data_IF_225058681137
#
_entry.id   IF_225058681137
#
_cell.length_a   1.000
_cell.length_b   1.000
_cell.length_c   1.000
_cell.angle_alpha   90.00
_cell.angle_beta   90.00
_cell.angle_gamma   90.00
#
_symmetry.space_group_name_H-M   'P 1'
#
loop_
_entity.id
_entity.type
_entity.pdbx_description
1 polymer ?
#
# COMPACT_ATOMS: atom_id res chain seq x y z
N UNK A 1 61.20 -6.09 -10.66
CA UNK A 1 60.02 -6.33 -10.31
C UNK A 1 60.02 -6.44 -8.92
N UNK A 2 59.29 -4.89 -8.37
CA UNK A 2 58.97 -4.74 -7.21
C UNK A 2 58.16 -6.15 -6.86
N UNK A 3 58.30 -7.16 -5.56
CA UNK A 3 57.37 -8.19 -4.95
C UNK A 3 56.93 -8.33 -3.70
N UNK A 4 55.78 -7.97 -3.02
CA UNK A 4 54.75 -7.70 -1.82
C UNK A 4 55.11 -9.22 -1.61
N UNK A 5 54.99 -9.59 0.00
CA UNK A 5 54.70 -10.58 0.17
C UNK A 5 53.05 -10.93 0.36
N UNK A 6 52.49 -12.39 0.73
CA UNK A 6 51.83 -12.84 1.09
C UNK A 6 51.00 -11.96 2.48
N UNK A 7 51.78 -11.41 3.09
CA UNK A 7 50.81 -11.02 4.11
C UNK A 7 50.21 -9.50 3.81
N UNK A 8 51.79 -8.54 3.30
CA UNK A 8 51.00 -7.44 2.38
C UNK A 8 50.38 -7.52 1.62
N UNK A 9 50.03 -8.40 0.69
CA UNK A 9 48.84 -8.52 -0.36
C UNK A 9 47.49 -8.60 0.23
N UNK A 10 47.37 -9.55 1.58
CA UNK A 10 46.18 -9.84 2.16
C UNK A 10 45.67 -8.47 3.63
N UNK A 11 46.25 -7.60 3.53
CA UNK A 11 46.11 -6.42 3.79
C UNK A 11 45.64 -5.88 2.85
N UNK A 12 46.54 -5.67 1.71
CA UNK A 12 46.13 -4.90 0.23
C UNK A 12 45.00 -5.24 -0.25
N UNK A 13 44.77 -6.45 -0.34
CA UNK A 13 43.33 -6.69 -0.89
C UNK A 13 42.22 -7.26 0.19
N UNK A 14 42.22 -6.81 1.84
CA UNK A 14 41.13 -6.92 2.28
C UNK A 14 41.12 -8.24 2.62
N UNK A 15 41.79 -9.41 2.52
CA UNK A 15 41.41 -10.83 2.51
C UNK A 15 42.40 -11.60 3.47
N UNK A 16 42.16 -12.58 3.85
CA UNK A 16 42.98 -13.41 4.38
C UNK A 16 44.51 -14.17 3.72
N UNK A 17 45.61 -14.19 4.39
CA UNK A 17 46.97 -14.88 3.89
C UNK A 17 46.34 -16.05 3.37
N UNK A 18 45.72 -16.99 3.94
CA UNK A 18 44.94 -18.17 2.99
C UNK A 18 44.30 -18.55 1.77
N UNK A 19 43.52 -17.41 1.77
CA UNK A 19 43.35 -16.77 0.51
C UNK A 19 44.13 -16.89 -0.24
N UNK A 20 44.84 -15.72 -0.32
CA UNK A 20 46.35 -15.33 -1.14
C UNK A 20 46.91 -16.36 -1.51
N UNK A 21 47.94 -17.27 -0.34
CA UNK A 21 48.56 -18.55 -0.71
C UNK A 21 47.78 -19.42 -1.26
N UNK A 22 46.25 -19.61 -1.67
CA UNK A 22 45.30 -20.43 -2.45
C UNK A 22 45.82 -19.83 -4.12
N UNK A 23 45.16 -18.39 -4.07
CA UNK A 23 45.47 -18.27 -5.14
C UNK A 23 46.57 -17.96 -5.80
N UNK A 24 47.57 -18.25 -5.36
CA UNK A 24 48.52 -18.19 -5.87
C UNK A 24 49.45 -19.86 -6.08
N UNK A 25 48.95 -20.44 -5.25
CA UNK A 25 48.79 -21.86 -5.37
C UNK A 25 48.10 -22.28 -6.63
N UNK A 26 47.05 -21.89 -7.10
CA UNK A 26 45.90 -21.96 -8.41
C UNK A 26 46.46 -21.29 -9.34
N UNK A 27 47.45 -20.44 -9.29
CA UNK A 27 48.08 -19.69 -10.57
C UNK A 27 47.65 -18.72 -11.04
N UNK A 28 46.38 -18.35 -10.71
CA UNK A 28 45.52 -17.38 -10.86
C UNK A 28 46.33 -15.24 -10.58
N UNK A 29 47.27 -15.80 -9.69
CA UNK A 29 47.92 -13.63 -9.50
C UNK A 29 48.91 -14.27 -10.99
N UNK A 30 49.15 -13.95 -11.79
CA UNK A 30 49.89 -13.40 -13.09
C UNK A 30 51.55 -12.93 -12.63
N UNK A 31 52.16 -13.54 -12.70
CA UNK A 31 53.67 -13.11 -12.27
C UNK A 31 53.95 -13.69 -10.93
N UNK A 32 53.15 -13.95 -9.94
CA UNK A 32 53.46 -14.90 -8.57
C UNK A 32 54.59 -15.71 -8.74
N UNK A 33 56.04 -15.86 -7.90
CA UNK A 33 56.92 -16.43 -7.74
C UNK A 33 57.13 -17.59 -6.66
N UNK A 34 57.57 -18.59 -6.75
CA UNK A 34 57.57 -18.98 -5.26
C UNK A 34 58.87 -19.08 -4.73
N UNK A 35 58.98 -18.63 -3.52
CA UNK A 35 60.35 -18.50 -2.94
C UNK A 35 60.42 -19.42 -1.73
N UNK A 36 61.07 -20.69 -2.29
CA UNK A 36 60.85 -21.95 -0.99
C UNK A 36 59.73 -22.01 -0.01
N UNK A 37 58.99 -21.99 0.62
CA UNK A 37 58.04 -22.21 1.46
C UNK A 37 56.78 -20.89 1.01
N UNK A 38 57.50 -19.20 0.82
CA UNK A 38 56.37 -18.02 0.77
C UNK A 38 56.61 -17.66 -0.64
N UNK A 39 55.60 -16.65 -0.89
CA UNK A 39 54.77 -16.59 -2.60
C UNK A 39 55.54 -14.94 -2.63
N UNK A 40 56.15 -14.33 -3.71
CA UNK A 40 56.76 -13.09 -3.95
C UNK A 40 55.31 -12.80 -4.86
N UNK A 41 54.38 -12.15 -4.92
CA UNK A 41 53.58 -11.19 -5.33
C UNK A 41 53.67 -9.74 -6.26
N UNK A 42 53.67 -10.06 -7.31
CA UNK A 42 54.63 -8.39 -7.85
C UNK A 42 53.54 -7.55 -7.42
N UNK A 43 54.26 -6.17 -7.04
CA UNK A 43 53.37 -5.45 -6.41
C UNK A 43 52.11 -4.56 -7.02
N UNK A 44 52.17 -4.62 -8.37
CA UNK A 44 51.21 -3.95 -9.22
C UNK A 44 50.13 -4.58 -9.48
N UNK A 45 50.29 -6.78 -8.84
CA UNK A 45 49.07 -7.26 -8.68
C UNK A 45 48.16 -7.18 -8.08
N UNK A 46 46.99 -7.16 -8.98
CA UNK A 46 45.53 -6.71 -8.98
C UNK A 46 44.85 -8.03 -7.94
N UNK A 47 43.65 -8.23 -7.20
CA UNK A 47 42.83 -9.31 -6.29
C UNK A 47 42.45 -10.09 -7.55
N UNK A 48 42.80 -11.04 -7.88
CA UNK A 48 41.64 -12.19 -8.59
C UNK A 48 40.46 -12.13 -8.43
N UNK A 49 39.19 -11.51 -9.60
CA UNK A 49 37.96 -11.62 -9.11
C UNK A 49 37.43 -13.03 -9.09
N UNK A 50 36.23 -13.74 -8.04
CA UNK A 50 36.17 -14.75 -7.65
C UNK A 50 35.02 -15.76 -9.14
N UNK A 51 35.40 -16.63 -9.35
CA UNK A 51 35.28 -17.06 -10.56
C UNK A 51 33.96 -17.74 -10.36
N UNK A 52 32.89 -17.50 -9.28
CA UNK A 52 31.76 -17.76 -9.03
C UNK A 52 30.92 -16.38 -9.06
N UNK A 53 31.55 -15.27 -9.86
CA UNK A 53 31.49 -13.94 -10.08
C UNK A 53 31.12 -14.12 -11.49
N UNK A 54 31.99 -14.38 -12.28
CA UNK A 54 32.24 -15.12 -13.68
C UNK A 54 31.23 -15.47 -14.46
N UNK A 55 30.23 -16.25 -13.41
CA UNK A 55 29.37 -17.49 -14.21
C UNK A 55 27.83 -17.38 -13.89
N UNK A 56 27.79 -15.68 -13.17
CA UNK A 56 26.57 -15.05 -12.91
C UNK A 56 26.69 -13.54 -14.49
N UNK A 57 25.55 -14.19 -15.17
CA UNK A 57 25.17 -12.53 -16.26
C UNK A 57 24.34 -12.12 -15.12
N UNK A 58 23.98 -10.99 -15.44
CA UNK A 58 23.12 -10.15 -14.66
C UNK A 58 21.37 -10.85 -14.76
N UNK A 59 21.29 -11.66 -15.58
CA UNK A 59 20.01 -12.33 -15.69
C UNK A 59 20.19 -13.32 -14.53
N UNK A 60 21.05 -14.00 -14.70
CA UNK A 60 21.03 -15.47 -13.38
C UNK A 60 21.24 -14.93 -12.12
N UNK A 61 21.95 -13.99 -11.66
CA UNK A 61 21.59 -13.11 -10.32
C UNK A 61 20.19 -12.84 -9.62
N UNK A 62 19.34 -12.42 -10.41
CA UNK A 62 18.38 -12.23 -10.33
C UNK A 62 17.35 -13.40 -10.66
N UNK A 63 17.56 -14.82 -11.59
CA UNK A 63 16.96 -15.59 -11.42
C UNK A 63 17.42 -16.54 -10.67
N UNK A 64 18.25 -16.40 -10.02
CA UNK A 64 19.49 -17.62 -9.03
C UNK A 64 18.49 -17.33 -7.53
N UNK A 65 17.76 -16.21 -7.25
CA UNK A 65 16.89 -16.04 -6.23
C UNK A 65 15.27 -16.08 -6.21
N UNK A 66 15.00 -16.90 -7.53
CA UNK A 66 13.52 -17.10 -7.58
C UNK A 66 13.17 -18.73 -6.99
N UNK A 67 12.55 -18.79 -6.23
CA UNK A 67 11.74 -19.86 -5.97
C UNK A 67 10.32 -19.41 -7.13
N UNK A 68 10.08 -20.72 -7.66
CA UNK A 68 8.26 -20.81 -7.71
C UNK A 68 7.83 -20.36 -6.71
N UNK A 69 6.89 -19.12 -6.37
CA UNK A 69 6.11 -18.89 -4.81
C UNK A 69 6.42 -17.91 -4.15
N UNK A 70 7.60 -16.78 -4.75
CA UNK A 70 7.75 -15.31 -4.19
C UNK A 70 6.64 -14.28 -3.96
N UNK A 71 5.52 -14.77 -4.76
CA UNK A 71 4.67 -13.58 -4.88
C UNK A 71 5.08 -12.16 -5.97
N UNK A 72 5.89 -12.28 -6.78
CA UNK A 72 6.80 -11.03 -6.87
C UNK A 72 5.62 -10.59 -7.85
N UNK A 73 4.75 -10.81 -8.64
CA UNK A 73 3.89 -10.26 -10.00
C UNK A 73 2.82 -9.92 -9.15
N UNK A 74 2.50 -10.18 -7.60
CA UNK A 74 1.28 -9.76 -7.08
C UNK A 74 1.60 -8.13 -6.80
N UNK A 75 0.67 -7.22 -7.16
CA UNK A 75 0.59 -6.36 -6.56
C UNK A 75 1.87 -5.21 -6.75
N UNK A 76 3.04 -5.55 -7.98
CA UNK A 76 4.95 -4.97 -7.44
C UNK A 76 4.54 -3.82 -6.97
N UNK A 77 3.92 -2.51 -7.25
CA UNK A 77 4.15 -1.42 -6.67
C UNK A 77 4.09 -1.35 -5.20
N UNK A 78 2.33 -2.04 -5.16
CA UNK A 78 2.29 -1.61 -3.37
C UNK A 78 2.91 -3.06 -2.75
N UNK A 79 3.34 -3.83 -3.01
CA UNK A 79 4.64 -4.53 -2.44
C UNK A 79 6.10 -4.02 -2.83
N UNK A 80 6.52 -3.26 -3.12
CA UNK A 80 7.68 -2.76 -3.65
C UNK A 80 8.18 -1.80 -2.28
N UNK A 81 9.16 -2.03 -1.83
CA UNK A 81 10.08 -1.01 -0.78
C UNK A 81 10.34 0.09 -1.72
N UNK A 82 10.52 1.17 -1.40
CA UNK A 82 10.96 2.32 -1.82
C UNK A 82 11.26 3.44 -1.49
N UNK A 83 12.35 4.64 -1.68
CA UNK A 83 12.50 5.63 -0.65
C UNK A 83 11.49 6.90 -1.54
N UNK A 84 10.15 7.61 -0.80
CA UNK A 84 9.43 8.31 -1.14
C UNK A 84 10.21 9.53 -2.22
N UNK A 85 9.16 9.36 -3.38
CA UNK A 85 9.67 10.69 -4.76
C UNK A 85 10.51 9.26 -5.57
N UNK A 86 10.44 7.94 -5.38
CA UNK A 86 11.20 7.40 -6.31
C UNK A 86 9.84 6.02 -6.89
N UNK A 87 8.75 6.59 -6.78
CA UNK A 87 7.68 5.26 -7.32
C UNK A 87 7.71 5.16 -8.78
N UNK A 88 7.57 6.16 -9.32
CA UNK A 88 8.13 6.28 -10.71
C UNK A 88 9.29 5.50 -11.31
N UNK A 89 10.38 5.67 -10.91
CA UNK A 89 11.56 5.22 -11.47
C UNK A 89 11.52 3.91 -10.98
N UNK A 90 11.07 3.19 -9.63
CA UNK A 90 10.43 1.93 -9.35
C UNK A 90 9.99 1.05 -10.83
N UNK A 91 8.60 1.82 -11.11
CA UNK A 91 8.34 1.13 -11.72
C UNK A 91 8.83 1.13 -13.76
N UNK A 92 9.28 2.45 -13.92
CA UNK A 92 10.26 2.35 -14.87
C UNK A 92 11.34 1.37 -14.94
N UNK A 93 12.09 0.96 -13.52
CA UNK A 93 12.96 -0.16 -13.50
C UNK A 93 12.16 -1.49 -14.09
N UNK A 94 11.36 -2.03 -14.14
CA UNK A 94 10.65 -2.94 -14.51
C UNK A 94 11.13 -3.68 -15.66
N UNK A 95 10.87 -2.56 -16.47
CA UNK A 95 11.02 -3.17 -18.26
C UNK A 95 10.08 -2.61 -18.81
N UNK A 96 9.51 -4.10 -19.72
CA UNK A 96 8.51 -3.95 -20.67
C UNK A 96 8.15 -5.17 -20.04
N UNK A 97 6.62 -5.26 -19.85
CA UNK A 97 5.67 -6.89 -19.26
C UNK A 97 4.78 -6.31 -18.61
N UNK A 98 3.88 -7.90 -18.22
CA UNK A 98 2.55 -7.89 -17.51
C UNK A 98 3.04 -7.42 -16.34
N UNK A 99 3.82 -7.41 -15.76
CA UNK A 99 4.38 -7.25 -14.60
C UNK A 99 4.84 -5.45 -14.70
N UNK A 100 5.38 -5.05 -15.30
CA UNK A 100 5.64 -3.74 -15.32
C UNK A 100 4.06 -3.03 -15.74
N UNK A 101 3.14 -3.26 -16.38
CA UNK A 101 2.19 -2.62 -16.96
C UNK A 101 0.92 -2.57 -15.72
N UNK A 102 0.75 -3.91 -14.98
CA UNK A 102 0.23 -3.60 -13.84
C UNK A 102 1.00 -2.93 -12.69
N UNK A 103 2.49 -2.45 -12.37
CA UNK A 103 2.69 -1.40 -11.48
C UNK A 103 2.36 -0.30 -12.03
N UNK A 104 2.24 0.14 -13.51
CA UNK A 104 1.96 1.38 -13.73
C UNK A 104 0.62 1.66 -13.76
N UNK A 105 -0.14 0.45 -13.47
CA UNK A 105 -1.74 0.69 -13.15
C UNK A 105 -1.59 0.82 -11.85
N UNK A 106 -1.36 0.52 -11.00
CA UNK A 106 -1.09 0.84 -9.68
C UNK A 106 -0.58 2.28 -9.09
N UNK A 107 0.90 2.78 -10.19
CA UNK A 107 0.56 4.09 -9.89
C UNK A 107 -0.25 4.97 -10.23
N UNK A 108 -0.74 4.44 -11.53
CA UNK A 108 -1.94 5.53 -11.64
C UNK A 108 -3.59 5.48 -10.73
N UNK A 109 -3.56 4.13 -10.58
CA UNK A 109 -4.88 4.58 -9.59
C UNK A 109 -4.34 5.20 -8.26
N UNK A 110 -3.04 4.91 -7.59
CA UNK A 110 -2.91 5.56 -6.34
C UNK A 110 -2.38 7.21 -6.58
N UNK A 111 -2.39 7.68 -7.62
CA UNK A 111 -2.26 9.09 -7.84
C UNK A 111 -3.42 9.66 -8.48
N UNK A 112 -4.23 8.81 -8.37
CA UNK A 112 -6.03 9.44 -9.27
C UNK A 112 -5.89 9.58 -10.11
N UNK A 113 -5.13 8.72 -11.31
CA UNK A 113 -5.39 8.50 -12.52
C UNK A 113 -6.34 7.57 -13.37
N UNK A 114 -7.64 7.50 -12.76
CA UNK A 114 -8.30 5.97 -12.38
C UNK A 114 -8.71 5.89 -14.09
N UNK A 115 -8.64 6.59 -15.39
CA UNK A 115 -8.64 6.06 -16.57
C UNK A 115 -7.50 5.57 -17.05
N UNK A 116 -6.22 5.86 -16.52
CA UNK A 116 -4.96 5.04 -17.20
C UNK A 116 -5.22 3.99 -16.29
N UNK A 117 -5.51 3.57 -15.05
CA UNK A 117 -5.35 2.53 -14.71
C UNK A 117 -6.31 1.43 -14.83
N UNK A 118 -7.41 1.67 -15.48
CA UNK A 118 -8.35 0.75 -15.64
C UNK A 118 -7.80 0.33 -17.23
N UNK A 119 -7.54 1.31 -17.83
CA UNK A 119 -7.01 0.88 -19.36
C UNK A 119 -5.85 0.10 -19.52
N UNK A 120 -4.78 0.05 -18.60
CA UNK A 120 -4.02 -0.82 -18.47
C UNK A 120 -4.21 -2.59 -17.18
N UNK A 121 -5.32 -2.51 -16.89
CA UNK A 121 -5.19 -3.23 -15.62
C UNK A 121 -6.49 -4.13 -16.71
N UNK A 122 -7.29 -3.53 -17.41
CA UNK A 122 -8.19 -4.19 -18.51
C UNK A 122 -7.53 -5.56 -19.58
N UNK A 123 -6.37 -5.12 -19.60
CA UNK A 123 -5.26 -6.19 -20.46
C UNK A 123 -5.06 -7.42 -20.25
N UNK A 124 -4.86 -7.14 -18.68
CA UNK A 124 -4.79 -8.40 -17.71
C UNK A 124 -5.48 -9.00 -17.18
N UNK A 125 -6.99 -9.04 -17.31
CA UNK A 125 -7.87 -9.34 -16.47
C UNK A 125 -8.24 -10.86 -17.20
N UNK A 126 -7.65 -11.36 -18.38
CA UNK A 126 -7.70 -12.75 -18.56
C UNK A 126 -6.26 -12.62 -18.79
N UNK A 127 -5.16 -12.35 -17.91
CA UNK A 127 -4.00 -13.12 -18.25
C UNK A 127 -3.74 -14.02 -17.48
N UNK A 128 -2.73 -15.16 -18.52
CA UNK A 128 -2.59 -16.89 -17.85
C UNK A 128 -1.83 -16.61 -16.16
N UNK A 129 -0.70 -15.64 -16.32
CA UNK A 129 -0.46 -15.79 -14.67
C UNK A 129 -1.79 -14.91 -13.66
N UNK A 130 -1.60 -16.18 -12.36
CA UNK A 130 -2.58 -15.49 -11.86
C UNK A 130 -2.27 -14.35 -10.84
N UNK A 131 -0.96 -13.86 -10.24
CA UNK A 131 -0.75 -12.96 -9.90
C UNK A 131 -0.71 -12.12 -10.52
N UNK A 132 -0.67 -11.26 -11.64
CA UNK A 132 -0.72 -10.59 -12.69
C UNK A 132 -2.64 -10.49 -12.40
N UNK A 133 -3.36 -11.51 -12.83
CA UNK A 133 -4.87 -11.43 -13.03
C UNK A 133 -5.40 -10.82 -12.19
N UNK A 134 -5.23 -11.54 -10.82
CA UNK A 134 -5.67 -10.84 -9.57
C UNK A 134 -5.47 -9.63 -9.00
N UNK A 135 -4.20 -9.00 -9.49
CA UNK A 135 -3.58 -7.83 -9.28
C UNK A 135 -4.68 -6.51 -10.70
N UNK A 136 -4.98 -7.17 -11.29
CA UNK A 136 -5.20 -6.90 -12.73
C UNK A 136 -7.12 -6.60 -11.66
N UNK A 137 -7.63 -7.30 -11.84
CA UNK A 137 -9.11 -7.40 -11.01
C UNK A 137 -9.06 -6.58 -10.14
N UNK A 138 -8.40 -6.42 -8.85
CA UNK A 138 -8.09 -5.50 -7.49
C UNK A 138 -8.33 -3.71 -7.87
N UNK A 139 -7.22 -3.99 -9.01
CA UNK A 139 -6.74 -2.30 -9.54
C UNK A 139 -8.32 -2.35 -10.51
N UNK A 140 -8.70 -2.82 -11.21
CA UNK A 140 -9.97 -2.66 -12.30
C UNK A 140 -11.24 -2.24 -11.63
N UNK A 141 -11.28 -3.13 -10.47
CA UNK A 141 -12.62 -2.68 -9.95
C UNK A 141 -12.31 -1.65 -8.90
N UNK A 142 -11.50 -1.00 -8.01
CA UNK A 142 -11.39 0.16 -7.71
C UNK A 142 -11.73 1.22 -8.73
N UNK A 143 -10.34 1.27 -9.33
CA UNK A 143 -10.36 2.66 -10.77
C UNK A 143 -11.74 2.71 -11.42
N UNK A 144 -12.86 1.96 -11.39
CA UNK A 144 -14.12 1.69 -12.35
C UNK A 144 -14.66 2.35 -11.44
N UNK A 145 -14.36 2.82 -10.22
CA UNK A 145 -15.76 3.61 -9.09
C UNK A 145 -15.79 4.93 -9.54
N UNK A 146 -14.38 5.11 -9.47
CA UNK A 146 -14.13 6.89 -9.64
C UNK A 146 -15.04 7.51 -11.13
N UNK A 147 -14.77 6.10 -12.50
CA UNK A 147 -15.57 6.50 -13.37
C UNK A 147 -17.07 6.24 -13.49
N UNK A 148 -17.28 6.02 -12.47
CA UNK A 148 -18.93 5.45 -12.46
C UNK A 148 -19.37 4.09 -13.02
N UNK A 149 -18.70 3.03 -14.12
CA UNK A 149 -18.40 1.85 -14.60
C UNK A 149 -18.37 0.84 -13.25
N UNK A 150 -19.75 0.94 -12.24
CA UNK A 150 -20.39 -0.02 -11.87
C UNK A 150 -20.53 -1.74 -12.35
N UNK A 151 -20.90 -1.91 -13.61
CA UNK A 151 -20.85 -2.85 -13.98
C UNK A 151 -19.17 -3.51 -14.17
N UNK A 152 -18.46 -2.94 -14.32
CA UNK A 152 -17.42 -3.07 -14.73
C UNK A 152 -16.69 -3.50 -13.36
N UNK A 153 -16.78 -2.96 -12.25
CA UNK A 153 -16.44 -2.94 -11.13
C UNK A 153 -16.76 -4.28 -10.32
N UNK A 154 -18.46 -4.16 -10.14
CA UNK A 154 -19.08 -5.71 -10.14
C UNK A 154 -18.69 -6.90 -10.97
N UNK A 155 -17.70 -7.03 -12.16
CA UNK A 155 -17.82 -8.25 -12.82
C UNK A 155 -16.05 -8.53 -12.00
N UNK A 156 -14.89 -7.40 -11.94
CA UNK A 156 -14.01 -7.34 -11.56
C UNK A 156 -14.21 -8.13 -10.13
N UNK A 157 -14.67 -7.79 -9.06
CA UNK A 157 -14.76 -8.07 -7.76
C UNK A 157 -15.44 -9.63 -8.16
N UNK A 158 -16.09 -10.04 -8.89
CA UNK A 158 -16.28 -11.26 -8.61
C UNK A 158 -15.37 -12.14 -9.32
N UNK A 159 -14.51 -11.63 -10.17
CA UNK A 159 -13.40 -12.46 -10.90
C UNK A 159 -12.28 -12.40 -9.63
N UNK A 160 -12.26 -11.28 -8.63
CA UNK A 160 -11.64 -11.79 -7.75
C UNK A 160 -11.85 -12.26 -6.35
N UNK A 161 -13.10 -12.42 -6.25
CA UNK A 161 -13.74 -13.21 -4.99
C UNK A 161 -13.94 -14.40 -5.78
N UNK A 162 -14.61 -15.25 -6.81
CA UNK A 162 -14.71 -16.76 -7.04
C UNK A 162 -13.62 -16.91 -7.28
N UNK A 163 -11.81 -16.39 -7.15
CA UNK A 163 -11.02 -17.25 -7.14
C UNK A 163 -10.77 -18.27 -6.17
N UNK A 164 -11.47 -17.99 -4.92
CA UNK A 164 -11.22 -18.72 -3.92
C UNK A 164 -12.33 -20.33 -4.35
N UNK A 165 -12.98 -20.19 -5.46
CA UNK A 165 -14.48 -21.18 -4.85
C UNK A 165 -13.33 -22.71 -5.79
N UNK A 166 -12.19 -22.79 -6.33
CA UNK A 166 -11.74 -24.06 -7.34
C UNK A 166 -10.96 -24.47 -6.50
N UNK A 167 -10.74 -25.16 -6.24
CA UNK A 167 -10.09 -26.91 -6.34
C UNK A 167 -9.23 -27.35 -4.97
N UNK A 168 -8.96 -28.39 -4.51
CA UNK A 168 -8.20 -28.94 -4.13
C UNK A 168 -6.92 -29.07 -3.98
N UNK A 169 -5.99 -28.59 -5.16
CA UNK A 169 -4.92 -28.54 -6.03
C UNK A 169 -4.37 -27.38 -5.45
N UNK A 170 -4.85 -26.23 -4.69
CA UNK A 170 -3.97 -24.97 -4.77
C UNK A 170 -3.16 -24.93 -3.83
N UNK A 171 -1.79 -24.15 -4.03
CA UNK A 171 -0.77 -23.95 -3.17
C UNK A 171 -1.13 -23.34 -2.17
N UNK A 172 -0.67 -22.82 -0.45
CA UNK A 172 -0.99 -22.33 0.43
C UNK A 172 -0.54 -20.71 0.37
N UNK A 173 0.18 -20.74 -0.25
CA UNK A 173 0.79 -19.73 -1.78
C UNK A 173 -0.29 -19.01 -2.29
N UNK A 174 -0.80 -19.50 -3.15
CA UNK A 174 -2.37 -19.02 -3.69
C UNK A 174 -3.04 -18.73 -3.01
N UNK A 175 -3.10 -19.62 -2.30
CA UNK A 175 -5.17 -19.34 -1.67
C UNK A 175 -4.30 -17.97 -0.31
N UNK A 176 -3.10 -17.56 0.02
CA UNK A 176 -2.96 -16.59 1.06
C UNK A 176 -3.04 -15.05 0.09
N UNK A 177 -2.78 -15.35 -1.25
CA UNK A 177 -3.10 -14.11 -2.65
C UNK A 177 -4.09 -14.14 -2.58
N UNK A 178 -5.13 -14.87 -3.09
CA UNK A 178 -6.52 -15.12 -3.53
C UNK A 178 -6.95 -14.43 -1.88
N UNK A 179 -7.19 -15.02 -0.92
CA UNK A 179 -7.69 -14.66 0.28
C UNK A 179 -7.15 -12.93 0.27
N UNK A 180 -5.90 -12.88 0.80
CA UNK A 180 -5.68 -10.74 0.67
C UNK A 180 -6.83 -10.55 -0.41
N UNK A 181 -6.13 -10.65 -1.54
CA UNK A 181 -6.92 -9.68 -2.61
C UNK A 181 -8.44 -9.85 -2.40
N UNK A 182 -9.55 -10.79 -2.24
CA UNK A 182 -10.66 -10.77 -1.70
C UNK A 182 -11.23 -9.98 -0.54
N UNK A 183 -10.25 -10.33 0.59
CA UNK A 183 -10.62 -9.73 1.84
C UNK A 183 -10.29 -7.67 1.91
N UNK A 184 -9.09 -7.71 0.97
CA UNK A 184 -8.69 -6.29 0.62
C UNK A 184 -10.07 -5.46 0.06
N UNK A 185 -10.08 -6.10 -1.20
CA UNK A 185 -11.37 -5.94 -1.74
C UNK A 185 -12.95 -5.84 -0.97
N UNK A 186 -13.32 -6.68 -0.06
CA UNK A 186 -14.33 -6.48 0.57
C UNK A 186 -14.35 -5.68 1.77
N UNK A 187 -13.27 -5.51 2.49
CA UNK A 187 -12.91 -4.25 3.83
C UNK A 187 -13.11 -2.84 3.07
N UNK A 188 -12.12 -2.63 2.06
CA UNK A 188 -12.71 -1.54 1.15
C UNK A 188 -13.70 -0.89 0.71
N UNK A 189 -14.82 -2.04 0.09
CA UNK A 189 -16.32 -1.89 -0.20
C UNK A 189 -17.56 -2.04 1.16
N UNK A 190 -16.63 -2.19 2.39
CA UNK A 190 -17.20 -2.04 3.61
C UNK A 190 -18.59 -3.50 3.23
N UNK A 191 -18.05 -4.80 2.57
CA UNK A 191 -18.71 -6.16 2.38
C UNK A 191 -18.53 -6.61 3.47
N UNK A 192 -19.64 -7.69 3.48
CA UNK A 192 -19.08 -9.37 4.31
C UNK A 192 -17.97 -9.72 3.82
N UNK A 193 -16.99 -10.10 4.76
CA UNK A 193 -16.24 -11.12 4.25
C UNK A 193 -16.40 -12.57 3.58
N UNK A 194 -15.89 -12.78 2.76
CA UNK A 194 -16.05 -14.24 2.54
C UNK A 194 -15.89 -15.26 3.16
N UNK A 195 -17.09 -16.17 3.29
CA UNK A 195 -17.32 -17.24 4.62
C UNK A 195 -16.21 -18.18 4.14
N UNK A 196 -15.59 -18.25 2.99
CA UNK A 196 -13.96 -19.60 2.95
C UNK A 196 -12.94 -18.51 2.83
N UNK A 197 -12.76 -17.83 2.68
CA UNK A 197 -11.48 -16.96 3.11
C UNK A 197 -10.67 -17.14 4.23
N UNK A 198 -9.36 -17.52 3.92
CA UNK A 198 -8.61 -18.15 4.96
C UNK A 198 -8.49 -16.76 6.36
N UNK A 199 -8.02 -17.28 7.19
CA UNK A 199 -7.95 -16.12 8.39
C UNK A 199 -6.63 -15.44 7.53
N UNK A 200 -6.47 -14.18 8.15
CA UNK A 200 -5.49 -13.58 7.70
C UNK A 200 -4.13 -13.57 8.46
N UNK A 201 -4.69 -13.93 9.75
CA UNK A 201 -2.82 -14.83 10.35
C UNK A 201 -2.25 -15.72 10.15
N UNK A 202 -3.30 -16.73 9.25
CA UNK A 202 -2.50 -17.74 8.91
C UNK A 202 -2.28 -17.73 7.13
N UNK A 203 -2.86 -16.40 6.44
CA UNK A 203 -2.53 -16.20 5.38
C UNK A 203 -0.77 -15.10 5.55
N UNK A 204 -1.02 -14.47 6.49
CA UNK A 204 0.18 -13.68 6.53
C UNK A 204 1.79 -14.28 6.11
N UNK A 205 2.60 -15.72 6.47
CA UNK A 205 3.71 -16.64 6.33
C UNK A 205 3.83 -16.29 5.15
N UNK A 206 3.16 -16.33 3.75
CA UNK A 206 2.73 -16.59 2.38
C UNK A 206 2.65 -15.47 1.71
N UNK A 207 2.62 -14.11 2.63
CA UNK A 207 2.58 -12.66 1.54
C UNK A 207 4.07 -12.52 1.45
N UNK A 208 4.38 -11.96 0.68
CA UNK A 208 5.45 -10.79 0.65
C UNK A 208 5.51 -9.62 1.39
N UNK A 209 6.63 -9.28 2.06
CA UNK A 209 6.74 -7.81 3.27
C UNK A 209 5.83 -6.93 2.76
N UNK A 210 5.16 -6.47 1.84
CA UNK A 210 4.75 -5.11 1.76
C UNK A 210 3.21 -5.28 1.57
N UNK A 211 2.94 -6.43 1.08
CA UNK A 211 1.57 -7.30 0.97
C UNK A 211 0.95 -7.49 2.05
N UNK A 212 2.08 -8.10 3.45
CA UNK A 212 2.02 -8.46 4.54
C UNK A 212 1.33 -7.09 5.46
N UNK A 213 2.31 -6.15 5.35
CA UNK A 213 2.05 -4.56 5.68
C UNK A 213 0.44 -4.36 4.79
N UNK A 214 0.71 -4.13 4.08
CA UNK A 214 -1.44 -3.96 3.52
C UNK A 214 -1.92 -4.76 4.18
N UNK A 215 -1.68 -6.37 4.29
CA UNK A 215 -2.87 -7.08 5.23
C UNK A 215 -2.92 -6.77 6.73
N UNK A 216 -1.61 -6.06 7.17
CA UNK A 216 -2.09 -5.13 8.48
C UNK A 216 -3.26 -4.13 8.36
N UNK A 217 -2.89 -3.68 7.23
CA UNK A 217 -4.33 -2.66 7.15
C UNK A 217 -5.22 -2.85 6.79
N UNK A 218 -5.85 -3.90 6.25
CA UNK A 218 -7.12 -4.36 5.92
C UNK A 218 -7.38 -5.12 7.04
N UNK A 219 -7.08 -5.86 8.41
CA UNK A 219 -7.02 -5.99 9.47
C UNK A 219 -7.48 -5.41 10.28
N UNK A 220 -7.01 -4.00 10.25
CA UNK A 220 -7.33 -2.75 11.41
C UNK A 220 -8.19 -2.15 10.62
N UNK A 221 -8.48 -1.80 9.22
CA UNK A 221 -9.84 -1.16 8.69
C UNK A 221 -10.69 -2.32 9.03
N UNK A 222 -11.02 -3.65 9.18
CA UNK A 222 -11.72 -4.38 9.62
C UNK A 222 -12.23 -4.34 10.99
N UNK A 223 -11.03 -4.43 11.73
CA UNK A 223 -11.79 -3.95 13.03
C UNK A 223 -12.12 -2.53 13.50
N UNK A 224 -11.25 -1.33 12.95
CA UNK A 224 -12.32 -0.01 12.99
C UNK A 224 -13.66 -0.22 12.37
N UNK A 225 -14.14 -0.97 11.49
CA UNK A 225 -15.34 -1.26 11.09
C UNK A 225 -16.35 -2.03 12.29
N UNK A 226 -15.78 -2.88 12.88
CA UNK A 226 -16.68 -3.63 14.61
C UNK A 226 -16.45 -2.92 15.06
N UNK A 227 -15.83 -1.70 15.15
CA UNK A 227 -15.98 -0.73 16.71
C UNK A 227 -15.00 -0.89 17.07
N UNK A 228 -14.02 -1.64 17.15
CA UNK A 228 -12.79 -1.58 18.22
C UNK A 228 -11.85 -1.05 17.56
N UNK A 229 -12.05 0.23 17.97
CA UNK A 229 -10.45 1.20 17.55
C UNK A 229 -9.65 1.19 18.16
N UNK A 230 -9.65 0.74 19.43
CA UNK A 230 -8.37 0.69 20.22
C UNK A 230 -7.42 -0.63 19.64
N UNK A 231 -8.22 -2.20 19.16
CA UNK A 231 -7.81 -2.68 18.55
C UNK A 231 -7.39 -2.52 17.31
N UNK A 232 -7.66 -2.04 16.50
CA UNK A 232 -7.23 -1.45 15.05
C UNK A 232 -5.98 -0.62 15.13
N UNK A 233 -6.56 0.39 15.74
CA UNK A 233 -5.05 1.34 16.28
C UNK A 233 -3.82 0.38 16.31
N UNK A 234 -3.70 -0.38 17.76
CA UNK A 234 -3.04 -1.50 18.09
C UNK A 234 -1.98 -1.85 16.80
N UNK A 235 -2.84 -2.94 15.98
CA UNK A 235 -2.76 -3.60 14.82
C UNK A 235 -2.21 -2.35 14.38
N UNK A 236 -2.21 -1.10 13.65
CA UNK A 236 -2.14 -0.49 12.94
C UNK A 236 -0.41 0.09 13.45
N UNK A 237 0.03 0.74 14.76
CA UNK A 237 1.01 0.96 15.25
C UNK A 237 1.87 0.38 15.42
N UNK A 238 1.53 -1.14 15.76
CA UNK A 238 2.35 -2.05 15.90
C UNK A 238 3.16 -2.44 14.23
N UNK A 239 2.62 -2.41 13.21
CA UNK A 239 2.85 -3.12 11.86
C UNK A 239 3.66 -2.02 11.19
N UNK A 240 3.52 -0.62 12.08
CA UNK A 240 4.33 0.39 11.48
C UNK A 240 5.81 0.00 12.04
N UNK A 241 5.62 0.23 13.62
CA UNK A 241 6.93 0.15 14.49
C UNK A 241 7.53 -1.66 13.58
N UNK A 242 6.74 -2.30 13.35
CA UNK A 242 7.96 -3.74 13.09
C UNK A 242 8.58 -4.02 11.87
N UNK A 243 8.32 -2.57 10.68
CA UNK A 243 8.71 -2.43 9.30
C UNK A 243 10.27 -2.76 9.47
N UNK A 244 10.95 -3.43 8.85
CA UNK A 244 12.45 -3.48 8.29
C UNK A 244 12.81 -2.22 7.25
N UNK A 245 11.82 -2.21 6.65
CA UNK A 245 11.87 -1.74 4.95
C UNK A 245 10.67 -0.55 5.00
N UNK A 246 10.81 0.38 4.06
CA UNK A 246 9.84 1.62 4.25
C UNK A 246 9.06 1.08 2.89
N UNK A 247 7.77 0.49 3.05
CA UNK A 247 6.74 -0.17 2.05
C UNK A 247 6.06 1.12 2.37
N UNK A 248 6.11 2.53 1.20
CA UNK A 248 5.23 3.92 1.23
C UNK A 248 3.71 3.75 1.09
N UNK A 249 3.29 2.78 0.32
CA UNK A 249 2.15 2.58 0.35
C UNK A 249 0.88 2.06 0.98
N UNK A 250 1.73 0.85 1.27
CA UNK A 250 0.99 -0.05 2.91
C UNK A 250 1.09 1.38 4.13
N UNK A 251 2.35 1.89 4.29
CA UNK A 251 2.28 2.35 5.17
C UNK A 251 1.76 4.10 5.07
N UNK A 252 1.20 4.70 4.27
CA UNK A 252 0.52 5.68 4.16
C UNK A 252 -1.08 4.74 4.70
N UNK A 253 -1.36 3.59 4.03
CA UNK A 253 -2.62 3.53 3.97
C UNK A 253 -2.86 2.68 5.97
N UNK A 254 -2.02 3.01 6.62
CA UNK A 254 -1.63 2.03 8.06
C UNK A 254 -1.63 3.44 8.82
N UNK A 255 -1.49 4.82 8.50
CA UNK A 255 -1.10 5.91 9.40
C UNK A 255 -2.93 6.40 8.81
N UNK A 256 -3.40 6.20 7.86
CA UNK A 256 -5.07 6.71 7.36
C UNK A 256 -5.79 5.90 8.06
N UNK A 257 -5.78 4.27 8.59
CA UNK A 257 -6.26 3.99 9.29
C UNK A 257 -6.54 4.37 10.95
N UNK A 258 -4.95 4.56 11.75
CA UNK A 258 -4.52 5.28 12.75
C UNK A 258 -5.52 6.59 13.02
N UNK A 259 -5.44 7.25 12.12
CA UNK A 259 -6.65 8.78 11.96
C UNK A 259 -7.93 8.38 12.28
N UNK A 260 -8.21 7.57 11.34
CA UNK A 260 -9.63 7.18 11.51
C UNK A 260 -10.09 6.62 12.74
N UNK A 261 -9.14 5.64 13.74
CA UNK A 261 -9.06 5.08 15.34
C UNK A 261 -8.61 6.05 16.06
N UNK A 262 -8.04 7.28 15.50
CA UNK A 262 -7.57 8.10 17.02
C UNK A 262 -9.23 9.26 16.87
N UNK A 263 -9.40 9.76 15.68
CA UNK A 263 -10.85 10.65 15.37
C UNK A 263 -11.31 9.95 16.08
N UNK A 264 -12.66 8.22 16.04
CA UNK A 264 -13.28 7.52 16.78
C UNK A 264 -12.78 8.14 18.19
N UNK A 265 -11.54 7.76 18.67
CA UNK A 265 -11.36 7.82 20.40
C UNK A 265 -11.08 9.26 20.70
N UNK A 266 -11.71 10.05 19.69
CA UNK A 266 -11.06 11.63 19.99
C UNK A 266 -10.04 12.20 20.88
N UNK A 267 -8.31 11.53 19.89
CA UNK A 267 -7.25 11.92 20.37
C UNK A 267 -6.78 12.61 18.69
N UNK A 268 -7.31 13.73 18.56
CA UNK A 268 -6.78 14.62 17.41
C UNK A 268 -5.85 14.77 17.28
N UNK A 269 -4.93 15.25 18.42
CA UNK A 269 -3.49 15.69 18.24
C UNK A 269 -2.64 14.60 17.55
N UNK A 270 -2.96 13.32 17.99
CA UNK A 270 -2.61 12.10 17.72
C UNK A 270 -2.33 11.98 16.51
N UNK A 271 -3.78 12.08 15.83
CA UNK A 271 -4.31 11.63 14.88
C UNK A 271 -3.71 13.00 13.59
N UNK A 272 -3.77 13.94 14.43
CA UNK A 272 -2.65 14.60 13.24
C UNK A 272 -1.30 14.91 13.21
N UNK A 273 -0.78 14.15 14.16
CA UNK A 273 0.68 13.58 13.82
C UNK A 273 0.65 12.26 12.64
N UNK A 274 0.10 11.02 12.77
CA UNK A 274 -0.42 9.96 11.76
C UNK A 274 -0.44 10.75 10.47
N UNK A 275 -1.93 11.68 10.16
CA UNK A 275 -1.80 12.20 8.55
C UNK A 275 -0.52 13.09 7.97
N UNK A 276 0.25 13.62 9.25
CA UNK A 276 1.53 14.57 8.80
C UNK A 276 2.57 13.28 8.65
N UNK A 277 2.13 12.32 9.17
CA UNK A 277 3.70 11.16 8.33
C UNK A 277 2.30 10.78 6.93
N UNK A 278 1.97 10.35 6.90
CA UNK A 278 1.12 9.76 5.83
C UNK A 278 1.24 10.55 4.52
N UNK A 279 0.98 12.02 4.90
CA UNK A 279 1.59 13.04 3.94
C UNK A 279 2.60 13.22 3.75
N UNK A 280 3.82 13.24 4.43
CA UNK A 280 5.19 13.06 4.03
C UNK A 280 5.63 12.00 3.32
N UNK A 281 4.98 10.35 3.18
CA UNK A 281 5.24 9.80 2.76
C UNK A 281 4.60 9.45 1.55
N UNK A 282 3.10 10.01 1.49
CA UNK A 282 2.62 9.86 -0.26
C UNK A 282 2.80 11.36 -0.93
N UNK A 283 3.21 12.44 -0.61
CA UNK A 283 3.39 13.83 -1.14
C UNK A 283 4.12 13.29 -2.67
N UNK A 284 5.48 13.08 -2.19
CA UNK A 284 6.87 13.00 -2.96
C UNK A 284 6.81 12.32 -4.62
N UNK A 285 5.71 11.57 -4.29
CA UNK A 285 5.12 10.64 -5.64
C UNK A 285 3.86 10.91 -5.67
N UNK A 286 2.90 11.95 -5.30
CA UNK A 286 1.65 11.98 -5.23
C UNK A 286 0.39 11.03 -5.25
N UNK A 287 0.86 10.37 -4.40
CA UNK A 287 -0.12 8.75 -3.63
C UNK A 287 -1.30 9.60 -2.89
N UNK A 288 -2.12 10.19 -3.42
CA UNK A 288 -3.41 10.75 -2.85
C UNK A 288 -4.46 10.06 -2.82
N UNK A 289 -4.41 8.79 -3.72
CA UNK A 289 -5.80 8.37 -3.47
C UNK A 289 -6.49 7.79 -2.77
N UNK A 290 -5.67 6.89 -1.59
CA UNK A 290 -6.00 6.32 -0.26
C UNK A 290 -6.44 7.76 0.48
N UNK A 291 -6.04 8.99 0.75
CA UNK A 291 -6.58 10.16 1.15
C UNK A 291 -7.84 10.20 1.11
N UNK A 292 -8.39 10.12 -0.46
CA UNK A 292 -9.73 10.83 -1.07
C UNK A 292 -10.55 9.14 -0.51
N UNK A 293 -10.17 8.29 -0.82
CA UNK A 293 -11.04 7.29 -0.36
C UNK A 293 -11.29 6.97 0.84
N UNK A 294 -11.07 7.52 2.04
CA UNK A 294 -11.01 7.27 3.31
C UNK A 294 -11.34 9.05 4.23
N UNK A 295 -11.65 9.81 3.46
CA UNK A 295 -12.22 11.24 3.50
C UNK A 295 -12.55 11.44 4.51
N UNK A 296 -14.22 10.68 4.42
CA UNK A 296 -15.76 10.47 5.13
C UNK A 296 -15.25 9.95 6.79
N UNK A 297 -14.22 8.90 6.80
CA UNK A 297 -13.51 8.20 8.05
C UNK A 297 -12.50 9.08 8.72
N UNK A 298 -11.46 9.84 7.87
CA UNK A 298 -11.01 10.73 8.88
C UNK A 298 -11.00 11.37 9.42
N UNK A 299 -12.62 11.89 9.71
CA UNK A 299 -12.86 12.95 10.89
C UNK A 299 -12.86 14.18 10.46
N UNK A 300 -12.28 14.81 9.67
CA UNK A 300 -12.12 16.22 9.21
C UNK A 300 -10.65 16.56 9.41
N UNK A 301 -9.72 15.89 9.10
CA UNK A 301 -8.40 15.78 8.90
C UNK A 301 -7.69 16.40 8.30
N UNK A 302 -8.37 16.23 6.77
CA UNK A 302 -7.75 16.48 5.58
C UNK A 302 -8.24 18.70 5.66
N UNK A 303 -9.12 19.05 6.32
CA UNK A 303 -9.95 19.89 6.40
C UNK A 303 -9.39 20.50 7.49
N UNK A 304 -8.43 20.68 8.28
CA UNK A 304 -8.19 20.65 9.77
C UNK A 304 -6.63 21.06 9.19
N UNK A 305 -5.72 20.19 8.80
CA UNK A 305 -4.25 19.99 8.27
C UNK A 305 -4.12 20.22 6.78
N UNK A 306 -4.67 19.48 5.90
CA UNK A 306 -3.93 19.24 4.63
C UNK A 306 -4.56 20.61 3.76
N UNK A 307 -5.77 20.82 4.21
CA UNK A 307 -6.68 22.27 3.52
C UNK A 307 -5.65 23.66 3.80
N UNK A 308 -5.32 23.51 5.08
CA UNK A 308 -4.59 25.10 5.70
C UNK A 308 -2.84 25.16 4.62
N UNK A 309 -2.82 23.81 4.35
CA UNK A 309 -1.20 23.65 4.12
C UNK A 309 -0.81 23.77 2.57
N UNK A 310 -1.67 22.64 2.34
CA UNK A 310 -1.79 22.44 0.58
C UNK A 310 -3.15 22.54 0.06
N UNK A 311 -3.71 24.03 0.09
CA UNK A 311 -4.86 24.12 -0.72
C UNK A 311 -5.14 23.38 -2.09
N UNK A 312 -3.96 23.09 -2.85
CA UNK A 312 -4.49 22.95 -4.00
C UNK A 312 -4.27 21.32 -4.41
N UNK A 313 -3.30 20.95 -3.32
CA UNK A 313 -3.67 19.09 -3.33
C UNK A 313 -5.08 18.71 -2.47
N UNK A 314 -5.58 19.30 -1.50
CA UNK A 314 -6.83 19.08 -0.76
C UNK A 314 -7.81 19.45 -1.90
N UNK A 315 -7.32 19.91 -2.70
CA UNK A 315 -8.67 20.15 -3.93
C UNK A 315 -8.56 19.09 -4.42
N UNK A 316 -7.53 18.50 -5.29
CA UNK A 316 -7.52 17.29 -5.73
C UNK A 316 -7.81 15.85 -5.37
N UNK A 317 -7.48 15.99 -3.91
CA UNK A 317 -7.98 14.80 -3.15
C UNK A 317 -9.50 14.66 -2.91
N UNK A 318 -10.35 15.89 -3.05
CA UNK A 318 -11.23 16.38 -2.72
C UNK A 318 -11.97 16.07 -3.64
N UNK A 319 -11.47 16.16 -5.45
CA UNK A 319 -12.48 15.34 -6.37
C UNK A 319 -12.03 14.11 -6.39
N UNK A 320 -10.97 13.20 -6.22
CA UNK A 320 -11.35 11.56 -5.81
C UNK A 320 -12.44 11.60 -4.73
N UNK A 321 -12.47 11.80 -3.68
CA UNK A 321 -13.36 11.67 -2.97
C UNK A 321 -14.92 11.62 -3.49
N UNK A 322 -15.21 12.87 -4.07
CA UNK A 322 -16.38 12.73 -4.82
C UNK A 322 -16.74 12.01 -6.04
N UNK A 323 -15.75 11.51 -6.61
CA UNK A 323 -15.93 10.36 -7.69
C UNK A 323 -15.66 9.28 -6.99
N UNK A 324 -14.97 9.01 -6.00
CA UNK A 324 -14.91 7.68 -5.30
C UNK A 324 -16.26 7.36 -4.98
N UNK A 325 -16.83 7.99 -3.85
CA UNK A 325 -17.97 7.82 -3.11
C UNK A 325 -19.18 7.93 -3.64
N UNK A 326 -19.21 8.67 -5.26
CA UNK A 326 -20.34 8.04 -5.80
C UNK A 326 -20.73 6.95 -6.42
N UNK A 327 -19.13 6.01 -6.73
CA UNK A 327 -19.34 4.78 -7.57
C UNK A 327 -19.00 4.20 -6.59
N UNK A 328 -18.67 4.15 -5.26
CA UNK A 328 -18.33 2.95 -3.95
C UNK A 328 -19.90 3.26 -3.16
N UNK A 329 -20.69 4.53 -3.26
CA UNK A 329 -22.60 3.78 -3.11
C UNK A 329 -22.68 2.93 -3.77
N UNK A 330 -23.17 2.86 -4.97
CA UNK A 330 -23.79 2.32 -6.25
C UNK A 330 -23.53 0.93 -6.15
N UNK A 331 -22.12 0.69 -4.65
CA UNK A 331 -21.58 -0.90 -4.94
C UNK A 331 -21.94 -1.36 -3.54
N UNK A 332 -21.87 -0.33 -2.54
CA UNK A 332 -21.94 -0.75 -1.24
C UNK A 332 -22.92 -0.55 -0.42
N UNK A 333 -24.46 0.40 -0.96
CA UNK A 333 -25.78 0.57 -0.05
C UNK A 333 -26.31 -0.83 -0.73
N UNK A 334 -26.48 -1.30 -2.26
CA UNK A 334 -26.95 -2.45 -2.95
C UNK A 334 -26.93 -3.64 -2.12
N UNK A 335 -25.64 -3.76 -1.81
CA UNK A 335 -25.14 -4.77 -0.71
C UNK A 335 -25.31 -5.15 1.06
N UNK A 336 -25.32 -4.18 1.00
CA UNK A 336 -25.16 -4.14 3.13
C UNK A 336 -26.66 -3.83 2.99
N UNK A 337 -27.45 -3.13 2.45
CA UNK A 337 -28.68 -2.48 2.38
C UNK A 337 -28.93 -1.08 3.33
N UNK A 338 -27.70 -0.21 3.27
CA UNK A 338 -27.41 1.13 3.77
C UNK A 338 -27.91 2.14 2.93
N UNK A 339 -27.98 3.27 3.23
CA UNK A 339 -28.48 4.57 2.94
C UNK A 339 -27.36 5.82 3.29
N UNK A 340 -25.94 5.38 3.09
CA UNK A 340 -24.93 6.17 2.93
C UNK A 340 -25.20 7.76 2.04
N UNK A 341 -25.78 8.88 2.61
CA UNK A 341 -25.93 10.38 1.97
C UNK A 341 -25.17 10.12 0.82
N UNK A 342 -25.87 10.70 -0.30
CA UNK A 342 -24.81 10.96 -1.89
C UNK A 342 -25.69 12.68 -1.79
N UNK A 343 -26.20 12.96 -1.24
CA UNK A 343 -26.75 14.68 -1.35
C UNK A 343 -25.94 15.75 -0.48
N UNK A 344 -24.61 15.28 0.28
CA UNK A 344 -23.54 16.07 1.14
C UNK A 344 -22.65 16.05 0.45
N UNK A 345 -22.14 17.77 0.59
CA UNK A 345 -20.97 18.26 0.33
C UNK A 345 -20.18 17.63 1.27
N UNK A 346 -18.76 17.05 0.71
CA UNK A 346 -18.05 16.33 1.58
C UNK A 346 -17.30 17.65 2.39
N UNK A 347 -17.73 18.52 3.17
CA UNK A 347 -17.52 19.21 4.40
C UNK A 347 -18.77 18.77 5.21
N UNK A 348 -20.15 18.69 4.65
CA UNK A 348 -21.11 18.92 5.34
C UNK A 348 -21.27 17.15 6.36
N UNK A 349 -20.65 16.15 5.03
CA UNK A 349 -20.58 14.83 5.31
C UNK A 349 -19.30 14.68 6.82
N UNK A 350 -18.37 15.11 6.34
CA UNK A 350 -17.49 15.45 7.67
C UNK A 350 -18.45 15.84 8.90
N UNK A 351 -18.55 17.09 8.85
CA UNK A 351 -19.02 17.92 10.14
C UNK A 351 -20.34 16.93 10.26
N UNK A 352 -21.49 15.90 9.71
CA UNK A 352 -22.52 15.54 10.15
C UNK A 352 -21.86 14.19 10.94
N UNK A 353 -20.84 13.70 10.05
CA UNK A 353 -20.16 12.37 10.70
C UNK A 353 -19.60 12.61 12.33
N UNK A 354 -18.52 13.68 12.23
CA UNK A 354 -18.28 14.35 13.69
C UNK A 354 -19.63 14.37 14.84
N UNK A 355 -20.71 14.78 14.15
CA UNK A 355 -21.68 15.19 14.86
C UNK A 355 -22.34 14.13 15.14
N UNK A 356 -22.59 13.02 14.81
CA UNK A 356 -22.94 11.24 15.03
C UNK A 356 -22.56 11.08 15.53
N UNK A 357 -20.57 10.86 15.73
CA UNK A 357 -20.42 10.45 16.85
C UNK A 357 -20.23 11.18 18.50
N UNK A 358 -21.26 12.45 18.38
CA UNK A 358 -21.37 12.79 20.24
C UNK A 358 -20.49 14.05 20.11
N UNK A 359 -19.93 14.86 18.91
CA UNK A 359 -18.63 15.99 19.32
C UNK A 359 -20.17 16.74 18.93
N UNK A 360 -19.93 18.18 19.80
CA UNK A 360 -20.49 19.40 19.90
C UNK A 360 -20.48 20.43 18.71
N UNK A 361 -20.72 21.18 18.69
CA UNK A 361 -20.73 22.14 17.17
C UNK A 361 -19.58 22.87 17.92
N UNK A 362 -19.42 23.09 19.19
CA UNK A 362 -17.75 24.10 19.42
C UNK A 362 -16.68 22.97 19.07
N UNK A 363 -16.54 21.95 19.49
CA UNK A 363 -15.72 20.62 19.45
C UNK A 363 -15.20 20.48 17.79
N UNK A 364 -16.37 21.08 16.68
CA UNK A 364 -16.39 20.36 15.84
C UNK A 364 -16.05 21.36 15.05
N UNK A 365 -16.67 22.68 15.40
CA UNK A 365 -15.49 23.89 15.08
C UNK A 365 -14.10 24.38 15.48
N UNK A 366 -13.80 23.96 16.38
CA UNK A 366 -12.62 24.03 17.15
C UNK A 366 -11.85 23.30 16.21
N UNK A 367 -12.02 21.93 15.81
CA UNK A 367 -11.49 20.89 15.11
C UNK A 367 -11.16 21.23 13.64
N UNK A 368 -12.09 22.02 12.87
CA UNK A 368 -12.14 22.22 11.53
C UNK A 368 -11.40 23.28 11.04
N UNK A 369 -11.43 24.33 12.47
CA UNK A 369 -10.65 25.52 11.99
C UNK A 369 -11.35 26.80 11.17
N UNK A 370 -13.36 26.32 11.85
CA UNK A 370 -14.58 27.33 11.58
C UNK A 370 -15.05 27.81 12.45
N UNK A 371 -15.97 28.68 12.12
CA UNK A 371 -17.04 29.50 13.49
C UNK A 371 -18.05 28.41 14.23
N UNK A 372 -18.63 27.90 15.45
CA UNK A 372 -19.32 27.03 15.45
C UNK A 372 -21.13 26.95 14.82
N UNK A 373 -21.15 28.48 14.20
CA UNK A 373 -22.06 28.64 13.45
C UNK A 373 -22.03 28.55 12.41
N UNK A 374 -21.01 28.35 11.42
CA UNK A 374 -20.31 27.56 10.41
C UNK A 374 -21.23 26.19 10.22
N UNK A 375 -20.56 25.98 11.16
CA UNK A 375 -20.98 24.10 11.94
C UNK A 375 -23.03 24.33 12.11
N UNK A 376 -23.02 25.05 12.89
CA UNK A 376 -24.76 24.93 12.77
C UNK A 376 -25.30 24.80 11.14
N UNK A 377 -24.79 26.06 10.54
CA UNK A 377 -25.14 26.31 8.92
C UNK A 377 -25.20 24.23 8.04
N UNK A 378 -23.77 24.19 8.54
CA UNK A 378 -23.70 22.56 8.13
C UNK A 378 -24.85 21.57 8.15
N UNK A 379 -25.01 21.60 9.30
CA UNK A 379 -25.20 20.51 9.80
C UNK A 379 -26.86 20.46 9.89
N UNK A 380 -27.50 22.12 9.93
CA UNK A 380 -28.70 22.58 9.11
C UNK A 380 -29.26 22.27 8.04
N UNK A 381 -28.03 22.64 7.07
CA UNK A 381 -28.45 22.00 5.81
C UNK A 381 -28.32 20.69 5.44
N UNK A 382 -27.28 19.71 6.05
CA UNK A 382 -27.36 18.34 5.94
C UNK A 382 -28.73 17.47 6.87
N UNK A 383 -29.30 17.77 7.52
CA UNK A 383 -30.70 17.52 8.14
C UNK A 383 -31.50 17.77 7.42
N UNK A 384 -31.86 19.56 6.70
CA UNK A 384 -32.75 19.31 5.31
C UNK A 384 -32.66 18.31 4.41
N UNK A 385 -31.68 18.13 4.16
CA UNK A 385 -31.10 17.68 2.43
C UNK A 385 -31.48 16.19 3.10
N UNK A 386 -30.66 15.52 3.77
CA UNK A 386 -31.33 13.93 4.03
C UNK A 386 -32.85 13.82 4.70
N UNK A 387 -33.78 14.74 4.73
CA UNK A 387 -35.08 14.85 5.47
C UNK A 387 -35.58 14.83 7.00
N UNK A 388 -34.01 14.31 7.63
CA UNK A 388 -34.30 14.67 9.08
C UNK A 388 -34.19 15.88 10.46
N UNK A 389 -34.87 15.89 11.24
CA UNK A 389 -35.20 16.84 12.16
C UNK A 389 -34.11 16.96 13.26
N UNK A 390 -33.92 15.56 13.62
CA UNK A 390 -32.95 15.29 15.06
C UNK A 390 -31.52 14.69 14.37
N UNK A 391 -30.76 15.19 15.11
CA UNK A 391 -29.00 15.12 14.72
C UNK A 391 -29.06 13.67 15.62
N UNK A 392 -29.58 13.31 16.28
CA UNK A 392 -29.43 11.93 16.63
C UNK A 392 -29.77 11.02 15.57
N UNK A 393 -30.53 11.26 14.44
CA UNK A 393 -30.83 10.59 13.55
C UNK A 393 -29.64 10.70 12.09
N UNK A 394 -29.07 11.29 12.39
CA UNK A 394 -27.69 11.88 11.13
C UNK A 394 -26.80 10.04 11.26
N UNK A 395 -26.64 9.46 12.17
CA UNK A 395 -25.74 8.20 12.11
C UNK A 395 -26.67 7.13 11.04
N UNK A 396 -27.63 7.20 10.74
CA UNK A 396 -28.36 6.37 10.19
C UNK A 396 -27.94 6.43 8.02
N UNK A 397 -27.53 7.65 7.94
CA UNK A 397 -26.71 7.89 6.96
C UNK A 397 -25.42 7.83 6.83
N UNK A 398 -24.93 7.99 7.92
CA UNK A 398 -23.11 8.43 8.01
C UNK A 398 -22.44 6.87 8.07
N UNK A 399 -20.93 6.78 8.26
CA UNK A 399 -20.67 5.48 8.04
C UNK A 399 -20.42 5.33 8.78
N UNK A 400 -20.65 4.22 9.94
CA UNK A 400 -20.48 3.74 10.97
C UNK A 400 -18.79 3.97 11.81
#
# INVERSE_FOLDING_TARGET
>A
MEYMTVGEAAQHWGVTERLVQRLCADGRIAGAVRFGRSWGIPASARKPQDPRRESATLDDAQQAKRQPGDYANLMPLLNAAFEPGHAREFVDSLGAGPRADIARAELFYFTGHADEAVALANLHLSSDDVEIRLSAHLIYAFANLPLGNIDGSRRALEGALSALERSSLETPQLRAAQGFISRAASTLLHLKDPEDAPDVIDALPFLPPGLRAFAFYVQAHAAYLAGDHARSLGIAETALMGADETYPIPAIYLHLVAVMDLMALRRPTEAREHLLCAWELARPDDLIEGFGEHHGLLGGMLEAVIKPGWPEDFKRIIDITYRFSAGWRRVHNPATGDDVADNLTTTEFTASMLAARGWTNAEIAQHMGVSPNTVKSYISSSLRKLGITRRQDLGRFMLA
#
